data_IF_951636350694
#
_entry.id   IF_951636350694
#
_cell.length_a   1.000
_cell.length_b   1.000
_cell.length_c   1.000
_cell.angle_alpha   90.00
_cell.angle_beta   90.00
_cell.angle_gamma   90.00
#
_symmetry.space_group_name_H-M   'P 1'
#
loop_
_entity.id
_entity.type
_entity.pdbx_description
1 polymer ?
#
# COMPACT_ATOMS: atom_id res chain seq x y z
N UNK A 1 17.48 -11.48 -10.66
CA UNK A 1 17.42 -11.82 -9.26
C UNK A 1 18.36 -11.80 -8.37
N UNK A 2 18.75 -11.51 -7.69
CA UNK A 2 20.40 -11.57 -6.81
C UNK A 2 20.48 -12.80 -6.26
N UNK A 3 21.49 -13.55 -6.18
CA UNK A 3 21.71 -14.84 -5.83
C UNK A 3 21.17 -15.38 -4.58
N UNK A 4 20.76 -16.23 -4.19
CA UNK A 4 19.92 -16.67 -2.54
C UNK A 4 20.84 -17.49 -2.41
N UNK A 5 21.78 -17.88 -2.77
CA UNK A 5 22.81 -18.78 -2.02
C UNK A 5 24.24 -18.79 -2.51
N UNK A 6 25.24 -19.14 -1.96
CA UNK A 6 26.74 -18.71 -2.37
C UNK A 6 27.34 -20.13 -1.50
N UNK A 7 28.10 -20.06 -1.88
CA UNK A 7 29.51 -21.21 -1.04
C UNK A 7 30.56 -20.36 -0.16
N UNK A 8 30.96 -20.91 0.87
CA UNK A 8 31.93 -20.30 2.21
C UNK A 8 32.61 -21.55 2.69
N UNK A 9 33.43 -21.49 3.11
CA UNK A 9 34.22 -22.29 3.99
C UNK A 9 33.11 -22.83 5.22
N UNK A 10 33.47 -23.51 5.29
CA UNK A 10 32.91 -24.30 6.93
C UNK A 10 33.23 -23.43 8.00
N UNK A 11 32.10 -23.22 8.79
CA UNK A 11 32.00 -22.32 9.84
C UNK A 11 32.41 -20.73 9.68
N UNK A 12 32.36 -20.36 8.26
CA UNK A 12 32.77 -18.75 7.86
C UNK A 12 31.08 -18.30 6.99
N UNK A 13 30.91 -16.94 7.26
CA UNK A 13 30.02 -16.26 6.48
C UNK A 13 29.53 -16.46 5.38
N UNK A 14 29.15 -16.34 4.25
CA UNK A 14 29.24 -16.29 3.19
C UNK A 14 28.50 -14.63 2.72
N UNK A 15 29.24 -14.13 2.57
CA UNK A 15 28.77 -12.65 2.25
C UNK A 15 28.28 -12.73 1.10
N UNK A 16 27.09 -11.79 0.56
CA UNK A 16 26.64 -11.27 -0.99
C UNK A 16 26.16 -9.98 -0.74
N UNK A 17 26.38 -9.49 -2.18
CA UNK A 17 25.83 -8.08 -2.37
C UNK A 17 24.30 -7.84 -2.64
N UNK A 18 23.53 -7.12 -1.79
CA UNK A 18 22.00 -6.79 -2.29
C UNK A 18 22.09 -5.46 -2.81
N UNK A 19 21.52 -5.52 -4.49
CA UNK A 19 21.01 -4.03 -4.52
C UNK A 19 19.98 -3.67 -4.71
N UNK A 20 19.50 -2.82 -3.06
CA UNK A 20 18.62 -2.39 -2.70
C UNK A 20 17.50 -1.43 -3.76
N UNK A 21 18.03 -1.29 -4.88
CA UNK A 21 17.43 -0.41 -5.99
C UNK A 21 17.26 -1.49 -7.29
N UNK A 22 17.23 -2.98 -6.60
CA UNK A 22 17.04 -3.68 -7.99
C UNK A 22 14.79 -3.41 -8.27
N UNK A 23 14.78 -3.39 -9.70
CA UNK A 23 13.56 -2.63 -10.28
C UNK A 23 12.28 -3.79 -9.77
N UNK A 24 11.76 -3.20 -10.39
CA UNK A 24 10.34 -4.38 -9.95
C UNK A 24 9.72 -4.35 -8.44
N UNK A 25 9.10 -2.89 -8.30
CA UNK A 25 8.14 -2.75 -6.81
C UNK A 25 6.80 -2.99 -7.55
N UNK A 26 6.16 -4.24 -6.31
CA UNK A 26 4.97 -3.93 -5.98
C UNK A 26 4.71 -3.34 -4.87
N UNK A 27 4.00 -2.57 -4.66
CA UNK A 27 3.36 -2.03 -3.67
C UNK A 27 1.99 -2.73 -3.75
N UNK A 28 1.68 -2.74 -1.97
CA UNK A 28 0.07 -2.91 -1.83
C UNK A 28 -0.63 -1.75 -0.95
N UNK A 29 -1.64 -1.50 -1.26
CA UNK A 29 -2.82 -0.82 -0.60
C UNK A 29 -3.33 -1.60 0.04
N UNK A 30 -4.05 -1.67 1.33
CA UNK A 30 -5.40 -2.42 1.95
C UNK A 30 -5.47 -1.66 3.64
N UNK A 31 -6.94 -1.93 3.56
CA UNK A 31 -7.91 -1.50 4.99
C UNK A 31 -8.28 -2.29 5.73
N UNK A 32 -7.90 -2.15 6.99
CA UNK A 32 -7.81 -3.19 7.59
C UNK A 32 -9.22 -2.55 9.05
N UNK A 33 -10.14 -3.62 9.44
CA UNK A 33 -11.34 -2.83 10.44
C UNK A 33 -10.75 -4.49 11.43
N UNK A 34 -10.85 -4.35 12.91
CA UNK A 34 -11.20 -5.20 13.63
C UNK A 34 -10.05 -6.11 12.89
N UNK A 35 -8.52 -6.04 12.74
CA UNK A 35 -8.17 -7.48 12.60
C UNK A 35 -8.16 -8.14 11.17
N UNK A 36 -9.02 -7.85 10.20
CA UNK A 36 -9.35 -8.38 8.74
C UNK A 36 -9.29 -7.57 8.00
N UNK A 37 -8.45 -7.60 7.12
CA UNK A 37 -8.41 -6.86 5.50
C UNK A 37 -9.95 -6.78 5.16
N UNK A 38 -10.24 -5.18 5.02
CA UNK A 38 -11.65 -5.05 3.46
C UNK A 38 -11.24 -5.17 2.24
N UNK A 39 -9.97 -4.87 2.46
CA UNK A 39 -9.02 -5.23 0.60
C UNK A 39 -7.93 -4.94 1.09
N UNK A 40 -7.28 -5.38 0.08
CA UNK A 40 -5.82 -5.30 -0.43
C UNK A 40 -5.74 -5.63 -2.01
N UNK A 41 -4.97 -4.94 -2.47
CA UNK A 41 -4.61 -4.87 -3.62
C UNK A 41 -3.16 -4.33 -4.07
N UNK A 42 -2.55 -4.97 -4.89
CA UNK A 42 -1.01 -5.13 -5.01
C UNK A 42 -1.15 -4.08 -6.93
N UNK A 43 -0.34 -3.61 -6.76
CA UNK A 43 0.01 -2.42 -8.03
C UNK A 43 1.69 -2.57 -8.57
N UNK A 44 1.93 -3.09 -9.79
CA UNK A 44 3.25 -2.49 -9.86
C UNK A 44 3.31 -1.00 -10.48
N UNK A 45 4.65 -1.11 -9.90
CA UNK A 45 5.18 0.71 -9.90
C UNK A 45 4.58 1.57 -8.52
N UNK A 46 4.98 2.59 -8.67
CA UNK A 46 4.75 3.54 -7.44
C UNK A 46 3.27 3.75 -7.41
N UNK A 47 2.89 4.19 -6.13
CA UNK A 47 1.38 4.72 -5.65
C UNK A 47 1.48 6.37 -5.92
N UNK A 48 1.19 6.99 -7.18
CA UNK A 48 0.60 8.10 -6.49
C UNK A 48 -1.01 8.88 -6.26
N UNK A 49 -1.33 9.84 -6.07
CA UNK A 49 -2.29 10.34 -5.71
C UNK A 49 -3.53 9.83 -6.81
N UNK A 50 -3.24 9.54 -8.08
CA UNK A 50 -4.45 9.02 -9.11
C UNK A 50 -4.76 8.08 -8.67
N UNK A 51 -3.62 6.99 -8.95
CA UNK A 51 -3.75 5.35 -8.08
C UNK A 51 -4.38 5.34 -6.83
N UNK A 52 -4.21 6.17 -5.60
CA UNK A 52 -4.47 5.73 -4.74
C UNK A 52 -6.28 6.46 -4.48
N UNK A 53 -6.70 7.61 -5.08
CA UNK A 53 -7.87 8.18 -5.35
C UNK A 53 -8.25 7.09 -5.97
N UNK A 54 -8.20 6.05 -7.29
CA UNK A 54 -9.04 5.62 -7.73
C UNK A 54 -8.99 3.87 -7.25
N UNK A 55 -8.39 3.10 -6.22
CA UNK A 55 -8.39 2.77 -5.56
C UNK A 55 -9.23 2.38 -3.97
N UNK A 56 -9.42 3.98 -3.87
CA UNK A 56 -10.10 4.43 -2.76
C UNK A 56 -11.86 4.42 -3.12
N UNK A 57 -12.06 5.02 -4.33
CA UNK A 57 -13.43 5.79 -4.88
C UNK A 57 -14.07 4.29 -5.10
N UNK A 58 -12.74 3.47 -5.93
CA UNK A 58 -13.48 1.74 -6.73
C UNK A 58 -13.71 0.83 -5.90
N UNK A 59 -12.80 0.33 -4.91
CA UNK A 59 -12.23 -0.82 -4.31
C UNK A 59 -13.11 -0.34 -2.80
N UNK A 60 -12.58 0.64 -1.94
CA UNK A 60 -12.34 0.68 -0.86
C UNK A 60 -13.65 1.05 0.03
N UNK A 61 -13.87 2.33 -0.87
CA UNK A 61 -15.82 3.24 -0.35
C UNK A 61 -16.77 2.11 -0.45
N UNK A 62 -17.35 1.27 -1.43
CA UNK A 62 -18.19 1.05 -2.03
C UNK A 62 -18.43 -0.49 -0.55
N UNK A 63 -17.20 -0.72 0.01
CA UNK A 63 -16.92 -1.78 1.03
C UNK A 63 -17.15 -1.44 2.41
N UNK A 64 -17.30 -0.14 2.78
CA UNK A 64 -17.16 0.72 4.05
C UNK A 64 -18.89 0.99 4.03
N UNK A 65 -19.59 1.01 5.21
CA UNK A 65 -20.54 1.56 5.92
C UNK A 65 -20.35 3.08 6.25
N UNK A 66 -21.53 4.09 6.25
CA UNK A 66 -21.96 5.28 6.45
C UNK A 66 -21.24 5.50 7.79
N UNK A 67 -20.68 6.46 8.38
CA UNK A 67 -20.19 6.93 9.71
C UNK A 67 -18.93 6.39 9.86
N UNK A 68 -18.29 5.49 8.77
CA UNK A 68 -16.80 4.78 9.16
C UNK A 68 -15.94 5.99 8.90
N UNK A 69 -14.82 6.00 10.17
CA UNK A 69 -13.61 6.69 10.25
C UNK A 69 -12.46 5.75 9.40
N UNK A 70 -12.08 6.86 8.58
CA UNK A 70 -10.95 6.26 7.80
C UNK A 70 -9.56 6.83 8.48
N UNK A 71 -8.47 6.07 9.02
CA UNK A 71 -7.29 6.33 9.53
C UNK A 71 -6.38 5.86 8.34
N UNK A 72 -5.12 7.50 7.95
CA UNK A 72 -4.82 6.80 7.53
C UNK A 72 -3.27 7.80 7.94
N UNK A 73 -1.90 7.35 7.12
CA UNK A 73 -0.57 7.98 7.32
C UNK A 73 -1.26 9.58 6.64
N UNK A 74 0.19 10.69 6.93
CA UNK A 74 0.41 11.75 6.81
C UNK A 74 0.99 12.22 5.38
N UNK A 75 0.55 11.20 4.09
CA UNK A 75 1.57 11.54 3.19
C UNK A 75 0.55 12.57 1.94
N UNK A 76 1.46 13.41 1.42
CA UNK A 76 0.53 14.26 0.70
C UNK A 76 -1.07 14.01 -0.45
N UNK A 77 -0.15 13.01 -1.02
CA UNK A 77 -1.36 12.32 -1.85
C UNK A 77 -2.35 11.93 -1.42
N UNK A 78 -2.95 11.63 0.46
CA UNK A 78 -3.80 10.98 0.70
C UNK A 78 -4.19 12.68 1.19
N UNK A 79 -3.88 13.86 1.12
CA UNK A 79 -4.87 15.12 1.62
C UNK A 79 -4.92 15.87 0.13
N UNK A 80 -5.25 15.25 -0.99
CA UNK A 80 -5.82 15.50 -2.22
C UNK A 80 -7.19 16.28 -2.32
N UNK A 81 -8.13 17.35 -2.60
CA UNK A 81 -9.20 17.63 -2.56
C UNK A 81 -10.20 16.91 -2.85
N UNK A 82 -10.44 16.77 -3.70
CA UNK A 82 -11.48 15.11 -4.42
C UNK A 82 -11.39 13.56 -3.50
N UNK A 83 -10.18 13.19 -3.46
CA UNK A 83 -9.88 12.17 -2.12
C UNK A 83 -10.90 12.94 -0.94
N UNK A 84 -10.88 13.88 -0.24
CA UNK A 84 -11.94 14.06 1.07
C UNK A 84 -12.71 14.02 0.67
N UNK A 85 -13.39 14.91 -0.70
CA UNK A 85 -14.60 15.05 -1.02
C UNK A 85 -15.43 13.63 -1.22
N UNK A 86 -14.77 12.75 -2.21
CA UNK A 86 -14.96 11.37 -2.23
C UNK A 86 -15.82 10.87 -0.96
N UNK A 87 -14.67 10.90 0.25
CA UNK A 87 -14.93 10.43 1.59
C UNK A 87 -15.69 10.62 1.98
N UNK A 88 -16.31 12.32 2.31
CA UNK A 88 -17.37 12.78 3.07
C UNK A 88 -18.56 12.75 1.93
N UNK A 89 -18.39 12.27 0.46
CA UNK A 89 -19.58 12.36 0.17
C UNK A 89 -20.04 10.96 0.06
N UNK A 90 -19.35 10.07 0.40
CA UNK A 90 -19.68 8.02 0.82
C UNK A 90 -20.10 8.51 2.01
N UNK A 91 -20.26 9.55 2.99
CA UNK A 91 -20.71 9.77 4.23
C UNK A 91 -19.86 9.15 5.37
N UNK A 92 -18.54 9.38 4.89
CA UNK A 92 -17.16 8.59 5.93
C UNK A 92 -16.67 10.01 6.34
N UNK A 93 -15.66 9.70 7.09
CA UNK A 93 -15.21 10.42 8.27
C UNK A 93 -13.44 9.84 8.28
N UNK A 94 -12.47 11.51 8.43
CA UNK A 94 -11.08 11.41 8.21
C UNK A 94 -10.82 12.02 9.34
#
# INVERSE_FOLDING_TARGET
MPRTHGYSLKGTRCFGLHDWQAKGRINAIGAIIKNTFVTLSLFAGTINANVFHAWLTQDLLPKLAKGTVIVMDNAPFHKRGDTRQAITAHGCQL
#
